data_IF_655833511170
#
_entry.id   IF_655833511170
#
_cell.length_a   1.000
_cell.length_b   1.000
_cell.length_c   1.000
_cell.angle_alpha   90.00
_cell.angle_beta   90.00
_cell.angle_gamma   90.00
#
_symmetry.space_group_name_H-M   'P 1'
#
loop_
_entity.id
_entity.type
_entity.pdbx_description
1 polymer ?
#
# COMPACT_ATOMS: atom_id res chain seq x y z
N UNK A 1 -18.80 43.07 14.92
CA UNK A 1 -18.61 42.18 13.93
C UNK A 1 -17.77 41.44 14.51
N UNK A 2 -18.36 40.61 15.33
CA UNK A 2 -17.67 39.04 16.16
C UNK A 2 -17.39 37.87 15.28
N UNK A 3 -15.95 37.73 15.48
CA UNK A 3 -15.41 36.56 14.88
C UNK A 3 -16.18 35.13 16.29
N UNK A 4 -16.66 34.57 15.94
CA UNK A 4 -17.24 33.38 16.87
C UNK A 4 -16.94 32.19 16.02
N UNK A 5 -16.44 31.19 15.71
CA UNK A 5 -15.64 30.38 16.61
C UNK A 5 -15.14 29.27 15.83
N UNK A 6 -14.55 28.45 16.50
CA UNK A 6 -13.64 27.47 15.29
C UNK A 6 -14.09 25.29 14.82
N UNK A 7 -14.68 26.15 13.51
CA UNK A 7 -14.39 24.74 12.62
C UNK A 7 -15.51 23.36 13.51
N UNK A 8 -16.35 23.84 13.50
CA UNK A 8 -17.30 22.71 13.29
C UNK A 8 -17.85 22.85 12.24
N UNK A 9 -17.44 21.67 11.34
CA UNK A 9 -17.80 21.32 10.03
C UNK A 9 -19.09 20.92 10.03
N UNK A 10 -19.74 22.04 9.76
CA UNK A 10 -21.16 21.67 9.36
C UNK A 10 -21.22 20.17 8.61
N UNK A 11 -22.30 19.52 9.57
CA UNK A 11 -22.42 17.49 8.72
C UNK A 11 -23.06 18.35 7.09
N UNK A 12 -22.64 16.88 6.74
CA UNK A 12 -22.74 16.68 5.18
C UNK A 12 -24.77 16.76 5.19
N UNK A 13 -25.32 17.12 5.64
CA UNK A 13 -26.62 16.68 5.76
C UNK A 13 -27.00 18.59 5.90
N UNK A 14 -26.29 19.20 7.12
CA UNK A 14 -26.58 20.49 7.21
C UNK A 14 -26.45 21.79 5.59
N UNK A 15 -25.20 21.12 4.88
CA UNK A 15 -24.88 21.49 3.94
C UNK A 15 -25.82 21.55 2.92
N UNK A 16 -26.17 20.24 2.66
CA UNK A 16 -27.21 20.35 1.89
C UNK A 16 -28.52 20.41 2.32
N UNK A 17 -28.94 20.71 3.52
CA UNK A 17 -30.08 21.83 3.71
C UNK A 17 -29.47 23.16 3.74
N UNK A 18 -28.62 23.73 3.44
CA UNK A 18 -27.95 24.76 3.59
C UNK A 18 -28.30 25.20 1.79
N UNK A 19 -27.89 24.45 1.31
CA UNK A 19 -27.72 24.53 -0.44
C UNK A 19 -28.98 24.63 -0.97
N UNK A 20 -30.13 23.85 0.03
CA UNK A 20 -31.65 24.04 -0.79
C UNK A 20 -32.42 25.35 -0.93
N UNK A 21 -33.11 25.84 -2.08
CA UNK A 21 -33.74 27.02 -2.33
C UNK A 21 -34.48 27.10 -1.32
N UNK A 22 -35.22 28.65 -0.91
CA UNK A 22 -35.86 28.47 0.17
C UNK A 22 -37.31 28.06 0.18
N UNK A 23 -37.73 28.03 -0.60
CA UNK A 23 -39.04 27.39 -1.15
C UNK A 23 -38.99 26.12 -0.19
N UNK A 24 -38.52 25.29 0.18
CA UNK A 24 -38.52 24.13 0.76
C UNK A 24 -38.49 24.32 2.19
N UNK A 25 -39.11 23.80 2.92
CA UNK A 25 -39.99 23.51 4.68
C UNK A 25 -38.42 22.77 5.26
N UNK A 26 -37.18 23.92 5.72
CA UNK A 26 -36.17 23.62 6.56
C UNK A 26 -36.05 23.12 7.74
N UNK A 27 -37.33 23.15 7.81
CA UNK A 27 -37.93 22.92 10.32
C UNK A 27 -37.61 21.37 10.03
N UNK A 28 -37.26 21.00 10.79
CA UNK A 28 -36.50 19.45 11.34
C UNK A 28 -37.84 18.55 12.04
N UNK A 29 -38.89 19.87 12.38
CA UNK A 29 -40.01 19.66 12.84
C UNK A 29 -39.78 18.17 14.53
N UNK A 30 -38.67 18.81 15.26
CA UNK A 30 -38.78 18.12 15.95
C UNK A 30 -39.45 17.86 17.29
N UNK A 31 -38.86 16.40 17.59
CA UNK A 31 -39.99 15.72 18.78
C UNK A 31 -38.81 15.24 19.42
N UNK A 32 -39.27 15.61 20.91
CA UNK A 32 -38.51 14.94 21.90
C UNK A 32 -38.72 13.34 21.89
N UNK A 33 -36.95 12.56 21.74
CA UNK A 33 -37.43 11.10 21.63
C UNK A 33 -37.24 10.98 22.89
N UNK A 34 -35.94 11.33 24.00
CA UNK A 34 -35.69 10.93 25.35
C UNK A 34 -34.95 11.95 25.60
N UNK A 35 -34.61 11.58 27.03
CA UNK A 35 -33.38 12.50 27.85
C UNK A 35 -32.82 12.12 28.89
N UNK A 36 -31.24 12.13 28.47
CA UNK A 36 -29.91 11.85 28.83
C UNK A 36 -29.78 12.26 30.12
N UNK A 37 -29.00 11.47 30.80
CA UNK A 37 -28.57 12.06 32.12
C UNK A 37 -27.12 11.07 32.80
N UNK A 38 -26.39 11.79 33.13
CA UNK A 38 -25.04 10.86 33.71
C UNK A 38 -24.92 11.50 35.62
N UNK A 39 -24.81 10.73 35.81
CA UNK A 39 -24.45 10.72 37.32
C UNK A 39 -22.95 11.42 37.72
N UNK A 40 -21.81 11.91 36.33
CA UNK A 40 -21.13 13.07 36.62
C UNK A 40 -21.19 14.29 36.89
N UNK A 41 -19.91 14.79 37.00
CA UNK A 41 -20.35 16.56 37.90
C UNK A 41 -20.52 17.31 36.00
N UNK A 42 -20.05 16.45 34.68
CA UNK A 42 -20.92 17.31 32.99
C UNK A 42 -20.85 16.11 32.33
N UNK A 43 -21.81 16.40 31.54
CA UNK A 43 -22.09 15.41 30.10
C UNK A 43 -22.29 16.59 29.31
N UNK A 44 -21.69 16.39 27.92
CA UNK A 44 -22.19 17.07 26.81
C UNK A 44 -22.66 16.07 25.81
N UNK A 45 -23.61 15.87 25.00
CA UNK A 45 -23.37 15.25 23.83
C UNK A 45 -23.88 15.97 22.22
N UNK A 46 -23.24 15.17 21.54
CA UNK A 46 -23.44 15.52 19.87
C UNK A 46 -23.44 14.64 18.77
N UNK A 47 -25.10 14.90 18.01
CA UNK A 47 -24.88 13.89 16.95
C UNK A 47 -24.42 15.07 15.49
N UNK A 48 -23.37 13.57 15.28
CA UNK A 48 -22.82 14.36 13.78
C UNK A 48 -22.55 12.61 12.77
N UNK A 49 -23.12 12.86 11.77
CA UNK A 49 -22.71 11.78 10.56
C UNK A 49 -22.89 10.22 10.81
N UNK A 50 -24.00 10.34 11.69
CA UNK A 50 -24.67 8.83 12.27
C UNK A 50 -23.68 8.71 13.64
N UNK A 51 -23.06 9.29 14.16
CA UNK A 51 -22.39 8.86 15.56
C UNK A 51 -23.25 9.72 16.33
N UNK A 52 -23.16 9.49 17.74
CA UNK A 52 -23.59 9.88 19.47
C UNK A 52 -22.52 10.01 20.18
N UNK A 53 -21.72 11.62 19.85
CA UNK A 53 -20.69 11.40 21.15
C UNK A 53 -20.99 11.80 22.28
N UNK A 54 -20.69 11.24 23.38
CA UNK A 54 -20.95 11.82 24.60
C UNK A 54 -19.25 11.97 25.33
N UNK A 55 -19.00 13.15 25.91
CA UNK A 55 -18.28 13.87 26.43
C UNK A 55 -18.74 13.90 27.65
N UNK A 56 -18.23 13.36 28.98
CA UNK A 56 -18.20 13.43 30.41
C UNK A 56 -17.33 13.35 31.06
N UNK A 57 -17.46 13.75 32.18
CA UNK A 57 -16.71 14.43 33.88
C UNK A 57 -16.98 13.93 35.17
N UNK A 58 -16.29 13.09 36.04
CA UNK A 58 -17.25 12.72 37.44
C UNK A 58 -17.40 11.61 36.82
N UNK A 59 -18.48 11.26 37.76
CA UNK A 59 -18.96 9.78 37.58
C UNK A 59 -18.79 8.24 37.50
N UNK A 60 -19.26 7.46 37.51
CA UNK A 60 -19.21 5.57 37.05
C UNK A 60 -19.00 5.70 36.01
N UNK A 61 -19.48 6.48 35.18
CA UNK A 61 -19.43 5.85 33.35
C UNK A 61 -18.34 6.61 32.66
N UNK A 62 -18.04 6.28 31.58
CA UNK A 62 -17.49 6.56 30.70
C UNK A 62 -18.05 7.09 29.29
N UNK A 63 -17.04 8.48 28.31
CA UNK A 63 -17.46 9.00 27.07
C UNK A 63 -17.24 7.97 26.49
N UNK A 64 -17.74 8.16 24.93
CA UNK A 64 -17.61 7.33 24.02
C UNK A 64 -18.25 7.80 22.54
N UNK A 65 -18.33 6.50 21.34
CA UNK A 65 -18.92 7.40 20.37
C UNK A 65 -19.80 6.12 20.13
N UNK A 66 -21.05 6.27 19.61
CA UNK A 66 -21.81 5.19 19.38
C UNK A 66 -22.59 5.21 17.84
N UNK A 67 -22.57 4.16 17.07
CA UNK A 67 -22.75 4.17 15.84
C UNK A 67 -24.42 4.11 16.17
N UNK A 68 -25.03 4.95 15.36
CA UNK A 68 -26.51 4.95 15.05
C UNK A 68 -27.22 3.90 14.61
N UNK A 69 -26.35 3.84 13.38
CA UNK A 69 -26.79 2.54 12.12
C UNK A 69 -27.61 1.03 12.54
N UNK A 70 -26.86 1.17 14.17
CA UNK A 70 -27.02 -0.36 14.18
C UNK A 70 -28.64 -0.15 15.04
N UNK A 71 -29.54 0.67 15.28
CA UNK A 71 -30.38 1.05 16.48
C UNK A 71 -31.56 1.75 16.08
N UNK A 72 -32.70 1.35 16.72
CA UNK A 72 -33.62 2.44 17.23
C UNK A 72 -33.77 3.59 18.18
N UNK A 73 -34.60 4.46 18.01
CA UNK A 73 -34.77 5.16 19.25
C UNK A 73 -34.73 4.50 20.57
N UNK A 74 -35.65 3.65 20.75
CA UNK A 74 -35.88 2.51 21.91
C UNK A 74 -34.46 1.43 22.16
N UNK A 75 -33.99 1.10 21.37
CA UNK A 75 -33.04 0.02 21.51
C UNK A 75 -31.87 1.25 21.73
N UNK A 76 -31.50 2.39 21.68
CA UNK A 76 -30.36 2.98 21.86
C UNK A 76 -30.72 3.47 23.16
N UNK A 77 -32.17 3.91 23.56
CA UNK A 77 -32.77 3.97 25.15
C UNK A 77 -31.89 3.18 25.77
N UNK A 78 -32.16 1.92 25.51
CA UNK A 78 -31.95 0.31 26.39
C UNK A 78 -30.46 0.74 26.10
N UNK A 79 -30.18 0.38 25.64
CA UNK A 79 -28.15 0.27 25.32
C UNK A 79 -27.44 1.38 26.26
N UNK A 80 -28.17 2.85 26.03
CA UNK A 80 -27.77 4.04 27.14
C UNK A 80 -27.93 3.50 28.32
N UNK A 81 -29.03 2.96 28.62
CA UNK A 81 -29.58 3.08 30.35
C UNK A 81 -28.63 1.74 31.03
N UNK A 82 -28.29 0.78 29.86
CA UNK A 82 -27.82 -0.66 30.94
C UNK A 82 -25.81 0.40 30.65
N UNK A 83 -25.47 1.47 30.09
CA UNK A 83 -24.08 1.88 30.39
C UNK A 83 -23.98 2.49 32.01
N UNK A 84 -23.41 1.92 32.27
CA UNK A 84 -22.74 3.12 34.04
C UNK A 84 -22.84 4.26 33.60
N UNK A 85 -23.32 5.04 35.12
CA UNK A 85 -23.81 6.49 35.27
C UNK A 85 -24.60 7.01 34.31
N UNK A 86 -25.38 6.31 33.35
CA UNK A 86 -26.32 7.05 32.43
C UNK A 86 -27.53 6.63 32.86
N UNK A 87 -28.62 7.15 32.80
CA UNK A 87 -30.18 7.20 33.19
C UNK A 87 -30.80 7.85 32.01
N UNK A 88 -31.53 7.26 31.14
CA UNK A 88 -32.47 7.87 30.30
C UNK A 88 -33.57 7.86 30.88
N UNK A 89 -34.13 9.12 30.64
CA UNK A 89 -35.56 9.92 31.20
C UNK A 89 -36.66 10.20 30.31
N UNK A 90 -37.91 10.18 30.62
CA UNK A 90 -39.22 10.73 29.42
C UNK A 90 -38.59 10.11 27.95
N UNK A 91 -38.69 8.67 27.77
CA UNK A 91 -38.58 8.12 27.04
C UNK A 91 -40.15 8.42 25.94
N UNK A 92 -39.79 8.87 24.88
CA UNK A 92 -40.88 8.60 23.87
C UNK A 92 -41.04 7.52 22.87
N UNK A 93 -42.62 6.82 23.82
CA UNK A 93 -42.90 5.64 22.51
C UNK A 93 -43.50 6.10 21.14
N UNK A 94 -43.64 7.21 21.01
CA UNK A 94 -44.33 7.42 19.82
C UNK A 94 -43.46 7.42 18.36
N UNK A 95 -41.88 7.45 18.86
CA UNK A 95 -40.83 7.64 17.73
C UNK A 95 -39.84 6.78 18.40
N UNK A 96 -39.97 5.95 19.10
CA UNK A 96 -39.18 4.63 19.59
C UNK A 96 -38.92 3.60 18.55
N UNK A 97 -39.81 3.72 17.51
CA UNK A 97 -39.26 2.98 16.57
C UNK A 97 -38.83 2.88 15.12
N UNK A 98 -38.54 4.13 15.10
CA UNK A 98 -38.17 5.06 14.32
C UNK A 98 -36.61 4.89 14.56
N UNK A 99 -35.81 4.89 13.50
CA UNK A 99 -33.68 4.91 13.06
C UNK A 99 -33.34 5.62 14.17
N UNK A 100 -32.55 5.47 14.74
CA UNK A 100 -31.67 6.70 15.63
C UNK A 100 -30.80 7.52 14.59
N UNK A 101 -30.84 6.94 13.76
CA UNK A 101 -30.58 8.06 12.78
C UNK A 101 -30.95 9.62 12.20
N UNK A 102 -31.99 9.36 13.17
CA UNK A 102 -32.89 10.71 13.14
C UNK A 102 -32.72 11.42 14.29
N UNK A 103 -31.59 10.97 15.16
CA UNK A 103 -30.97 12.20 16.12
C UNK A 103 -30.31 13.15 15.65
N UNK A 104 -30.52 14.52 15.97
CA UNK A 104 -29.74 15.53 15.58
C UNK A 104 -29.38 16.34 16.86
N UNK A 105 -28.22 17.58 16.69
CA UNK A 105 -28.08 18.40 17.33
C UNK A 105 -27.46 17.97 18.52
N UNK A 106 -27.01 18.99 19.59
CA UNK A 106 -25.90 18.70 20.49
C UNK A 106 -26.13 19.60 22.11
N UNK A 107 -25.46 18.83 23.26
CA UNK A 107 -26.55 19.39 24.13
C UNK A 107 -25.87 19.24 25.37
N UNK A 108 -26.04 20.00 26.63
CA UNK A 108 -24.70 19.83 27.61
C UNK A 108 -25.87 19.65 28.96
N UNK A 109 -26.08 18.54 29.56
CA UNK A 109 -27.01 18.15 30.64
C UNK A 109 -26.69 19.68 31.53
N UNK A 110 -26.02 20.27 32.41
CA UNK A 110 -25.53 21.54 32.75
C UNK A 110 -26.95 22.44 32.12
N UNK A 111 -26.77 22.68 31.06
CA UNK A 111 -27.38 23.65 30.39
C UNK A 111 -29.43 23.46 30.30
N UNK A 112 -30.17 24.50 30.55
CA UNK A 112 -31.92 24.21 30.58
C UNK A 112 -32.13 23.36 29.09
N UNK A 113 -32.48 22.08 29.63
CA UNK A 113 -32.83 21.73 28.40
C UNK A 113 -32.04 20.81 27.45
N UNK A 114 -30.52 20.64 28.09
CA UNK A 114 -29.56 20.44 27.29
C UNK A 114 -29.54 19.13 27.40
N UNK A 115 -30.27 18.20 28.65
CA UNK A 115 -30.20 16.95 28.70
C UNK A 115 -30.94 16.33 27.52
N UNK A 116 -32.00 17.36 26.48
CA UNK A 116 -33.03 16.51 25.71
C UNK A 116 -32.50 16.40 24.48
N UNK A 117 -32.49 14.88 23.88
CA UNK A 117 -32.51 14.21 22.36
C UNK A 117 -33.48 14.53 21.69
N UNK A 118 -33.28 15.06 20.61
CA UNK A 118 -34.66 15.41 19.97
C UNK A 118 -34.05 14.93 18.50
N UNK A 119 -35.22 14.32 17.90
CA UNK A 119 -35.46 13.52 16.05
C UNK A 119 -36.16 14.53 15.58
N UNK A 120 -35.88 14.08 14.43
CA UNK A 120 -36.42 15.01 13.55
C UNK A 120 -37.72 14.34 12.96
N UNK A 121 -38.69 14.63 12.70
CA UNK A 121 -39.34 13.74 11.88
C UNK A 121 -40.33 14.65 10.28
N UNK A 122 -39.45 15.29 9.74
CA UNK A 122 -39.83 16.51 8.58
C UNK A 122 -39.15 15.02 7.49
N UNK A 123 -39.97 14.49 6.48
CA UNK A 123 -39.50 13.87 5.65
C UNK A 123 -38.51 14.09 4.36
N UNK A 124 -38.14 15.74 4.60
CA UNK A 124 -37.03 16.50 4.23
C UNK A 124 -35.79 15.87 4.51
N UNK A 125 -35.35 16.00 5.85
CA UNK A 125 -33.99 15.74 6.74
C UNK A 125 -34.40 14.11 6.25
N UNK A 126 -34.92 13.57 6.49
CA UNK A 126 -34.62 11.73 6.37
C UNK A 126 -34.06 11.17 5.26
N UNK A 127 -34.71 12.15 3.66
CA UNK A 127 -34.25 11.82 2.28
C UNK A 127 -32.45 12.45 2.72
N UNK A 128 -32.83 13.88 2.82
CA UNK A 128 -30.80 14.11 3.03
C UNK A 128 -30.32 13.69 3.91
N UNK A 129 -30.37 13.04 5.03
CA UNK A 129 -29.79 12.49 5.87
C UNK A 129 -29.34 10.90 5.09
N UNK A 130 -30.29 9.85 4.45
CA UNK A 130 -29.71 9.29 3.43
C UNK A 130 -28.44 9.29 2.31
N UNK A 131 -29.13 10.60 1.60
CA UNK A 131 -27.65 10.87 0.48
C UNK A 131 -26.96 11.63 1.43
N UNK A 132 -26.81 12.15 2.59
CA UNK A 132 -25.23 12.70 3.57
C UNK A 132 -24.31 11.33 3.83
N UNK A 133 -25.23 10.28 4.47
CA UNK A 133 -24.65 9.29 4.60
C UNK A 133 -23.76 8.72 3.16
N UNK A 134 -24.84 8.22 2.24
CA UNK A 134 -23.59 8.07 1.09
C UNK A 134 -22.94 9.00 0.18
N UNK A 135 -22.71 10.35 0.58
CA UNK A 135 -21.74 10.76 0.01
C UNK A 135 -20.73 11.06 0.89
N UNK A 136 -20.93 10.87 2.18
CA UNK A 136 -19.92 10.50 3.20
C UNK A 136 -19.59 8.97 2.86
N UNK A 137 -19.38 8.29 2.72
CA UNK A 137 -18.82 6.97 2.42
C UNK A 137 -18.37 6.98 0.90
N UNK A 138 -18.86 7.97 0.17
CA UNK A 138 -18.45 8.53 -1.20
C UNK A 138 -17.37 9.10 -1.30
N UNK A 139 -17.12 9.80 -0.21
CA UNK A 139 -15.87 11.03 -0.39
C UNK A 139 -14.66 10.18 0.47
N UNK A 140 -15.54 9.21 1.76
CA UNK A 140 -14.34 8.36 2.19
C UNK A 140 -13.57 7.36 1.38
N UNK A 141 -14.57 6.67 0.18
CA UNK A 141 -13.99 5.97 -0.69
C UNK A 141 -12.46 6.90 -1.68
N UNK A 142 -13.32 7.96 -2.10
CA UNK A 142 -12.50 8.81 -2.83
C UNK A 142 -10.81 9.04 -2.34
N UNK A 143 -10.57 8.99 -0.89
CA UNK A 143 -9.47 8.90 0.01
C UNK A 143 -9.10 7.91 -0.35
N UNK A 144 -9.02 6.39 0.17
CA UNK A 144 -8.95 5.40 0.13
C UNK A 144 -8.47 4.82 -1.45
N UNK A 145 -8.91 5.46 -2.50
CA UNK A 145 -9.00 5.16 -3.70
C UNK A 145 -7.59 6.04 -4.20
N UNK A 146 -7.44 6.97 -3.98
CA UNK A 146 -6.24 7.75 -4.04
C UNK A 146 -4.72 7.03 -3.41
N UNK A 147 -4.89 5.86 -2.05
CA UNK A 147 -3.98 5.52 -1.44
C UNK A 147 -3.68 4.48 -2.43
N UNK A 148 -4.43 3.74 -3.23
CA UNK A 148 -4.58 2.63 -4.10
C UNK A 148 -3.76 3.27 -5.46
N UNK A 149 -3.68 4.03 -5.66
CA UNK A 149 -2.48 4.57 -6.85
C UNK A 149 -1.24 4.54 -6.53
N UNK A 150 -0.70 4.25 -5.29
CA UNK A 150 0.57 4.35 -4.98
C UNK A 150 1.28 2.95 -4.14
N UNK A 151 2.02 2.69 -4.88
CA UNK A 151 2.54 1.28 -4.72
C UNK A 151 2.68 0.52 -3.48
N UNK A 152 3.40 2.01 -2.64
CA UNK A 152 3.63 1.09 -1.13
C UNK A 152 2.45 1.41 -0.21
N UNK A 153 1.16 1.72 -0.51
CA UNK A 153 -0.34 1.53 -0.16
C UNK A 153 -1.12 0.98 -0.80
N UNK A 154 -1.22 0.79 -2.07
CA UNK A 154 -1.67 -0.20 -2.60
C UNK A 154 -2.35 -1.56 -1.72
N UNK A 155 -3.52 -1.94 -1.52
CA UNK A 155 -3.72 -3.30 -1.66
C UNK A 155 -3.32 -4.39 -2.75
N UNK A 156 -3.04 -5.86 -2.38
CA UNK A 156 -2.70 -6.18 -3.25
C UNK A 156 -3.08 -7.03 -4.30
N UNK A 157 -4.03 -6.77 -4.60
CA UNK A 157 -5.36 -6.20 -6.24
C UNK A 157 -4.74 -5.29 -6.95
N UNK A 158 -5.39 -3.88 -6.45
CA UNK A 158 -4.70 -2.73 -7.00
C UNK A 158 -2.97 -2.96 -7.17
N UNK A 159 -1.82 -3.63 -6.55
CA UNK A 159 -0.66 -3.54 -6.83
C UNK A 159 -0.27 -4.22 -7.76
N UNK A 160 -0.72 -5.45 -7.75
CA UNK A 160 -0.85 -6.40 -8.71
C UNK A 160 -1.08 -6.01 -10.17
N UNK A 161 -2.13 -5.35 -10.24
CA UNK A 161 -3.10 -4.60 -11.69
C UNK A 161 -1.23 -3.35 -11.90
N UNK A 162 -1.10 -2.57 -10.85
CA UNK A 162 -0.12 -1.87 -11.01
C UNK A 162 1.48 -2.26 -12.15
N UNK A 163 2.05 -3.47 -11.23
CA UNK A 163 2.56 -3.81 -11.33
C UNK A 163 2.87 -5.13 -12.60
N UNK A 164 1.83 -4.94 -12.80
CA UNK A 164 1.57 -5.97 -15.03
C UNK A 164 2.18 -5.08 -15.87
N UNK A 165 1.66 -3.00 -15.52
CA UNK A 165 2.41 -2.11 -16.62
C UNK A 165 4.28 -2.18 -16.43
N UNK A 166 4.86 -3.12 -15.43
CA UNK A 166 6.24 -3.07 -14.98
C UNK A 166 6.78 -4.13 -15.94
N UNK A 167 5.69 -5.00 -15.76
CA UNK A 167 6.54 -6.50 -16.08
C UNK A 167 6.90 -7.08 -14.88
N UNK A 168 6.23 -6.92 -13.82
CA UNK A 168 7.43 -7.74 -12.45
C UNK A 168 5.79 -8.24 -12.24
N UNK A 169 6.17 -10.10 -12.26
CA UNK A 169 5.01 -11.02 -11.71
C UNK A 169 4.81 -10.98 -10.06
N UNK A 170 3.71 -11.19 -9.85
CA UNK A 170 3.40 -11.59 -8.17
C UNK A 170 4.58 -13.33 -7.89
N UNK A 171 4.88 -13.35 -7.04
CA UNK A 171 5.62 -14.49 -6.49
C UNK A 171 4.76 -15.37 -5.30
N UNK A 172 4.17 -15.98 -5.44
CA UNK A 172 3.62 -17.19 -4.61
C UNK A 172 3.86 -16.78 -3.04
N UNK A 173 3.28 -16.71 -1.98
CA UNK A 173 3.73 -16.86 -0.75
C UNK A 173 4.96 -15.34 -0.48
N UNK A 174 4.95 -14.23 -1.48
CA UNK A 174 5.20 -13.03 -1.27
C UNK A 174 4.53 -12.28 -0.17
N UNK A 175 5.37 -11.09 0.21
CA UNK A 175 4.24 -10.34 1.16
C UNK A 175 4.21 -9.30 0.35
N UNK A 176 3.08 -8.15 0.62
CA UNK A 176 3.01 -7.01 -0.29
C UNK A 176 3.66 -6.20 -0.65
N UNK A 177 4.12 -5.91 0.51
CA UNK A 177 5.38 -4.76 1.00
C UNK A 177 6.78 -4.81 -0.03
N UNK A 178 7.29 -6.10 0.21
CA UNK A 178 8.28 -6.50 0.04
C UNK A 178 7.79 -6.51 -2.07
N UNK A 179 6.86 -6.88 -2.43
CA UNK A 179 6.32 -6.92 -4.08
C UNK A 179 6.47 -5.76 -4.30
N UNK A 180 6.15 -5.00 -3.51
CA UNK A 180 5.94 -3.37 -4.16
C UNK A 180 7.64 -2.79 -3.90
N UNK A 181 8.24 -3.02 -3.36
CA UNK A 181 9.90 -2.86 -2.99
C UNK A 181 10.59 -3.62 -4.48
N UNK A 182 10.04 -5.04 -4.44
CA UNK A 182 10.97 -5.47 -6.03
C UNK A 182 10.47 -4.91 -7.03
N UNK A 183 9.30 -4.34 -6.92
CA UNK A 183 8.78 -3.71 -8.28
C UNK A 183 9.41 -1.77 -8.88
N UNK A 184 9.54 -1.50 -7.27
CA UNK A 184 10.87 -0.53 -7.58
C UNK A 184 12.23 -0.58 -7.60
N UNK A 185 12.90 -1.77 -7.44
CA UNK A 185 13.63 -2.10 -8.07
C UNK A 185 14.14 -2.76 -8.96
N UNK A 186 13.16 -3.45 -9.92
CA UNK A 186 13.17 -3.91 -10.96
C UNK A 186 13.28 -2.94 -12.01
N UNK A 187 12.30 -1.73 -12.06
CA UNK A 187 12.53 -0.93 -13.42
C UNK A 187 13.56 0.36 -12.76
N UNK A 188 13.88 0.62 -11.58
CA UNK A 188 15.38 1.04 -11.46
C UNK A 188 16.57 0.80 -11.29
N UNK A 189 16.60 -0.70 -11.42
CA UNK A 189 18.42 -1.38 -11.41
C UNK A 189 18.74 -0.94 -13.13
N UNK A 190 19.48 -0.74 -13.30
CA UNK A 190 20.31 -0.91 -14.50
C UNK A 190 20.79 -2.21 -15.29
N UNK A 191 20.29 -2.28 -16.92
CA UNK A 191 20.22 -3.39 -17.56
C UNK A 191 21.60 -3.22 -18.59
N UNK A 192 21.65 -4.60 -19.25
CA UNK A 192 22.37 -4.33 -20.27
C UNK A 192 23.74 -4.26 -20.70
N UNK A 193 24.50 -4.04 -19.65
CA UNK A 193 26.60 -3.48 -19.80
C UNK A 193 26.68 -4.86 -18.71
N UNK A 194 27.82 -5.00 -18.47
CA UNK A 194 28.73 -5.40 -17.87
C UNK A 194 28.79 -4.86 -16.48
N UNK A 195 29.50 -3.97 -16.08
CA UNK A 195 28.57 -3.21 -14.35
C UNK A 195 27.48 -3.73 -14.38
N UNK A 196 27.12 -3.52 -14.45
CA UNK A 196 25.13 -3.43 -14.15
C UNK A 196 25.11 -5.34 -13.84
N UNK A 197 25.08 -5.96 -14.35
CA UNK A 197 25.52 -7.65 -14.46
C UNK A 197 26.36 -7.92 -13.42
N UNK A 198 27.52 -7.34 -13.35
CA UNK A 198 28.28 -7.52 -11.95
C UNK A 198 27.53 -6.92 -10.32
N UNK A 199 26.87 -5.96 -9.73
CA UNK A 199 26.26 -5.06 -9.44
C UNK A 199 24.91 -5.99 -9.43
N UNK A 200 24.03 -6.81 -10.31
CA UNK A 200 22.69 -7.43 -9.97
C UNK A 200 23.62 -8.82 -9.34
N UNK A 201 24.46 -9.17 -9.67
CA UNK A 201 25.09 -10.78 -9.36
C UNK A 201 25.41 -10.43 -7.83
N UNK A 202 25.92 -9.27 -7.63
CA UNK A 202 26.87 -9.11 -6.09
C UNK A 202 25.28 -8.95 -5.26
N UNK A 203 24.07 -8.25 -5.76
CA UNK A 203 22.80 -8.07 -5.04
C UNK A 203 22.16 -9.23 -4.40
N UNK A 204 22.68 -10.45 -5.25
CA UNK A 204 21.59 -11.30 -5.43
C UNK A 204 22.26 -12.81 -4.61
N UNK A 205 23.33 -12.50 -5.09
CA UNK A 205 24.35 -13.77 -4.10
C UNK A 205 25.27 -13.31 -3.42
N UNK A 206 25.56 -11.87 -2.68
CA UNK A 206 26.43 -11.11 -1.94
C UNK A 206 27.73 -11.33 -2.48
N UNK A 207 28.51 -12.02 -3.68
CA UNK A 207 29.67 -12.00 -4.15
C UNK A 207 29.93 -11.21 -5.71
N UNK A 208 31.50 -10.30 -5.26
CA UNK A 208 31.70 -9.84 -6.24
C UNK A 208 31.95 -10.67 -7.20
N UNK A 209 31.10 -10.54 -8.54
CA UNK A 209 32.02 -11.36 -9.81
C UNK A 209 32.32 -10.41 -10.44
N UNK A 210 33.16 -10.97 -11.40
CA UNK A 210 33.77 -9.64 -12.65
C UNK A 210 32.95 -9.93 -13.86
N UNK A 211 32.48 -9.13 -15.25
CA UNK A 211 31.78 -9.43 -16.20
C UNK A 211 32.35 -9.00 -17.02
N UNK A 212 33.22 -9.90 -18.23
CA UNK A 212 34.04 -9.23 -19.02
C UNK A 212 33.76 -9.80 -20.91
N UNK A 213 33.98 -8.71 -21.40
CA UNK A 213 33.76 -8.81 -23.01
C UNK A 213 34.71 -10.20 -23.53
N UNK A 214 34.70 -10.77 -24.39
CA UNK A 214 34.93 -11.84 -25.11
C UNK A 214 35.94 -11.11 -26.23
N UNK A 215 37.08 -10.36 -25.98
CA UNK A 215 37.98 -9.95 -27.00
C UNK A 215 38.03 -10.76 -28.02
N UNK A 216 38.19 -9.91 -29.24
CA UNK A 216 38.54 -10.90 -30.67
C UNK A 216 40.30 -10.96 -29.87
N UNK A 217 40.71 -12.60 -29.86
CA UNK A 217 41.91 -12.49 -29.56
C UNK A 217 42.93 -12.14 -30.36
N UNK A 218 43.53 -11.28 -29.83
CA UNK A 218 45.09 -11.02 -29.90
C UNK A 218 45.98 -11.64 -29.46
N UNK A 219 46.78 -12.69 -29.98
CA UNK A 219 48.26 -13.44 -29.20
C UNK A 219 48.80 -12.17 -28.46
N UNK A 220 48.85 -12.02 -26.99
CA UNK A 220 50.12 -11.81 -26.61
C UNK A 220 50.97 -12.74 -26.08
N UNK A 221 52.32 -12.84 -27.00
CA UNK A 221 53.63 -12.95 -26.46
C UNK A 221 54.49 -12.18 -25.93
N UNK A 222 54.69 -11.65 -24.63
CA UNK A 222 55.86 -10.87 -24.40
C UNK A 222 55.37 -9.22 -24.07
N UNK A 223 54.07 -8.90 -24.63
CA UNK A 223 53.26 -7.77 -25.03
C UNK A 223 53.65 -7.28 -26.38
N UNK A 224 53.75 -8.53 -27.01
CA UNK A 224 53.91 -7.58 -28.43
C UNK A 224 52.94 -8.33 -29.56
N UNK A 225 52.28 -7.84 -30.19
CA UNK A 225 51.32 -8.66 -31.58
C UNK A 225 52.43 -8.95 -32.23
N UNK A 226 52.65 -10.38 -32.35
CA UNK A 226 53.53 -10.79 -33.44
C UNK A 226 52.87 -12.12 -33.92
N UNK A 227 52.36 -11.57 -35.16
CA UNK A 227 51.59 -12.46 -36.25
C UNK A 227 53.09 -12.48 -36.76
N UNK A 228 52.84 -14.36 -36.80
CA UNK A 228 54.22 -14.71 -36.78
C UNK A 228 53.87 -15.91 -38.34
N UNK A 229 52.86 -15.75 -38.96
CA UNK A 229 51.65 -16.34 -40.26
C UNK A 229 52.22 -18.14 -40.33
N UNK A 230 52.69 -18.40 -39.39
CA UNK A 230 53.33 -19.72 -39.22
C UNK A 230 52.18 -20.60 -38.68
N UNK A 231 51.08 -20.07 -37.95
CA UNK A 231 50.21 -20.60 -37.07
C UNK A 231 49.15 -20.76 -38.18
N UNK A 232 48.12 -21.56 -38.92
CA UNK A 232 46.85 -20.87 -39.91
C UNK A 232 46.14 -20.15 -38.26
N UNK A 233 45.90 -18.97 -39.16
CA UNK A 233 44.78 -18.11 -38.38
C UNK A 233 43.49 -19.23 -38.39
N UNK A 234 43.28 -20.22 -37.21
CA UNK A 234 42.48 -20.92 -36.81
C UNK A 234 41.33 -19.87 -36.51
N UNK A 235 40.15 -19.48 -37.38
CA UNK A 235 39.55 -18.26 -37.01
C UNK A 235 38.95 -18.73 -35.43
N UNK A 236 39.05 -17.48 -35.01
CA UNK A 236 38.52 -17.52 -33.43
C UNK A 236 36.93 -17.36 -34.04
N UNK A 237 36.11 -18.77 -33.40
CA UNK A 237 34.85 -17.69 -33.49
C UNK A 237 34.58 -16.26 -33.01
N UNK A 238 33.62 -15.41 -34.17
CA UNK A 238 33.71 -14.48 -34.12
C UNK A 238 32.81 -14.61 -32.58
N UNK A 239 34.12 -13.17 -31.85
CA UNK A 239 33.71 -12.95 -30.15
C UNK A 239 32.36 -11.67 -30.08
N UNK A 240 31.92 -11.87 -31.26
CA UNK A 240 30.41 -10.66 -31.20
C UNK A 240 29.07 -11.08 -30.12
N UNK A 241 29.29 -9.98 -28.86
CA UNK A 241 27.98 -10.33 -28.60
C UNK A 241 28.25 -12.07 -27.26
N UNK A 242 30.30 -12.54 -26.77
CA UNK A 242 29.80 -12.90 -26.17
C UNK A 242 31.17 -12.03 -24.84
N UNK A 243 30.58 -12.99 -23.87
CA UNK A 243 31.37 -12.65 -22.21
C UNK A 243 31.05 -13.59 -21.71
N UNK A 244 32.57 -13.57 -20.43
CA UNK A 244 32.47 -14.65 -19.67
C UNK A 244 32.21 -13.73 -18.22
N UNK A 245 31.76 -14.87 -17.34
CA UNK A 245 31.20 -14.51 -15.51
C UNK A 245 32.43 -15.40 -15.02
N UNK A 246 33.65 -13.89 -14.38
CA UNK A 246 34.64 -14.86 -13.67
C UNK A 246 33.83 -14.43 -11.99
N UNK A 247 33.76 -15.62 -11.39
CA UNK A 247 33.82 -15.97 -9.95
C UNK A 247 34.84 -15.85 -9.31
N UNK A 248 34.91 -14.86 -7.93
CA UNK A 248 36.01 -15.30 -7.18
C UNK A 248 36.26 -16.72 -6.63
N UNK A 249 37.50 -17.57 -6.09
CA UNK A 249 37.97 -18.84 -6.12
C UNK A 249 37.57 -18.65 -4.22
N UNK A 250 36.53 -19.07 -3.72
CA UNK A 250 36.02 -18.92 -2.76
C UNK A 250 35.95 -20.87 -2.09
N UNK A 251 36.34 -21.16 -0.92
CA UNK A 251 35.95 -22.96 -0.77
C UNK A 251 34.38 -22.90 -0.88
N UNK A 252 34.21 -23.70 -1.87
CA UNK A 252 32.31 -24.21 -1.47
C UNK A 252 32.55 -25.92 -1.83
N UNK A 253 31.08 -26.35 -1.55
CA UNK A 253 31.16 -27.78 -2.07
C UNK A 253 30.38 -27.64 -3.70
N UNK A 254 30.32 -28.98 -4.72
CA UNK A 254 29.84 -28.75 -5.88
C UNK A 254 29.09 -28.56 -5.67
N UNK A 255 27.27 -28.58 -4.78
CA UNK A 255 26.48 -28.32 -4.76
C UNK A 255 26.20 -26.98 -4.56
N UNK A 256 27.20 -26.48 -3.77
CA UNK A 256 26.74 -25.25 -3.34
C UNK A 256 27.48 -24.33 -5.13
N UNK A 257 28.39 -24.63 -5.87
CA UNK A 257 29.07 -23.96 -6.86
C UNK A 257 27.67 -24.45 -8.18
N UNK A 258 27.24 -25.46 -8.46
CA UNK A 258 25.79 -26.04 -8.75
C UNK A 258 25.20 -24.85 -8.75
N UNK A 259 24.29 -24.52 -7.67
CA UNK A 259 23.44 -23.80 -7.17
C UNK A 259 24.00 -22.10 -7.57
N UNK A 260 25.09 -21.87 -7.05
CA UNK A 260 25.49 -20.30 -7.89
C UNK A 260 25.22 -20.37 -9.58
N UNK A 261 25.93 -21.23 -9.82
CA UNK A 261 26.37 -20.65 -11.60
C UNK A 261 24.85 -20.88 -12.29
N UNK A 262 23.80 -21.42 -11.62
CA UNK A 262 22.25 -21.68 -12.18
C UNK A 262 21.41 -20.29 -11.25
N UNK A 263 22.29 -19.80 -10.82
CA UNK A 263 21.70 -18.23 -9.65
C UNK A 263 21.99 -17.33 -10.67
N UNK A 264 23.78 -17.22 -11.05
CA UNK A 264 24.16 -16.17 -11.80
C UNK A 264 23.72 -16.24 -13.39
N UNK A 265 23.62 -17.24 -13.97
CA UNK A 265 23.15 -17.44 -15.46
C UNK A 265 21.24 -17.54 -15.43
N UNK A 266 20.79 -17.81 -14.16
CA UNK A 266 19.31 -16.56 -14.60
C UNK A 266 19.53 -15.04 -14.07
N UNK A 267 20.18 -14.83 -13.48
CA UNK A 267 20.21 -13.25 -13.19
C UNK A 267 20.75 -12.25 -14.78
N UNK A 268 21.88 -13.46 -15.63
CA UNK A 268 22.11 -12.83 -16.71
C UNK A 268 21.61 -13.17 -17.74
N UNK A 269 20.54 -13.56 -17.76
CA UNK A 269 19.47 -14.41 -18.93
C UNK A 269 18.31 -13.20 -19.02
N UNK A 270 17.79 -13.12 -17.70
CA UNK A 270 16.98 -12.22 -17.59
C UNK A 270 17.42 -10.52 -17.74
N UNK A 271 18.52 -10.30 -17.76
CA UNK A 271 19.05 -8.55 -17.45
C UNK A 271 19.98 -8.59 -18.96
N UNK A 272 20.79 -9.36 -19.75
CA UNK A 272 21.18 -9.36 -20.92
C UNK A 272 20.78 -8.94 -22.06
N UNK A 273 21.06 -7.66 -22.58
CA UNK A 273 20.76 -7.06 -24.18
C UNK A 273 20.38 -8.63 -24.95
N UNK A 274 19.64 -8.25 -25.88
CA UNK A 274 19.49 -9.34 -27.32
C UNK A 274 20.85 -9.30 -27.85
N UNK A 275 21.16 -10.41 -28.03
CA UNK A 275 22.43 -10.71 -29.05
C UNK A 275 23.96 -11.15 -28.01
N UNK A 276 23.40 -10.73 -26.95
CA UNK A 276 24.71 -11.04 -26.51
C UNK A 276 24.09 -12.39 -25.38
N UNK A 277 25.52 -13.03 -25.39
CA UNK A 277 25.38 -14.23 -24.65
C UNK A 277 26.58 -14.65 -23.63
N UNK A 278 26.18 -15.27 -22.48
CA UNK A 278 27.15 -15.78 -21.48
C UNK A 278 28.54 -17.33 -22.20
N UNK A 279 29.52 -16.70 -22.77
CA UNK A 279 30.24 -18.19 -23.34
C UNK A 279 30.66 -18.91 -22.01
N UNK A 280 30.82 -18.07 -21.13
CA UNK A 280 31.33 -19.02 -20.21
C UNK A 280 31.04 -18.41 -18.38
N UNK A 281 30.85 -19.36 -17.19
CA UNK A 281 30.98 -18.94 -15.75
C UNK A 281 31.86 -19.72 -15.04
N UNK A 282 32.68 -19.11 -14.67
CA UNK A 282 33.47 -19.73 -13.89
C UNK A 282 35.00 -19.06 -12.96
N UNK A 283 35.97 -20.24 -12.11
CA UNK A 283 36.67 -19.30 -11.65
C UNK A 283 37.46 -19.02 -12.24
N UNK A 284 39.00 -18.09 -11.62
CA UNK A 284 40.25 -17.76 -12.23
C UNK A 284 41.34 -18.68 -11.20
N UNK A 285 42.28 -19.77 -11.80
CA UNK A 285 42.73 -20.90 -11.48
C UNK A 285 44.49 -20.29 -11.73
N UNK A 286 44.97 -19.33 -12.25
CA UNK A 286 45.59 -19.00 -12.51
C UNK A 286 46.14 -17.74 -13.53
N UNK A 287 46.91 -16.60 -13.26
CA UNK A 287 47.26 -15.36 -14.52
C UNK A 287 48.26 -15.58 -14.93
N UNK A 288 48.38 -15.89 -16.28
CA UNK A 288 49.45 -16.42 -17.18
C UNK A 288 49.15 -15.51 -18.47
N UNK A 289 48.75 -13.99 -18.29
CA UNK A 289 48.05 -13.52 -19.33
C UNK A 289 47.15 -13.83 -20.28
N UNK A 290 46.20 -15.03 -19.69
CA UNK A 290 44.69 -15.35 -20.49
C UNK A 290 44.37 -15.78 -19.26
N UNK A 291 42.74 -16.20 -18.73
CA UNK A 291 42.39 -16.80 -17.85
C UNK A 291 42.35 -18.16 -18.23
N UNK A 292 42.51 -18.90 -17.34
CA UNK A 292 42.74 -20.74 -17.35
C UNK A 292 41.76 -20.59 -15.87
N UNK A 293 40.24 -21.07 -16.35
CA UNK A 293 39.15 -21.70 -15.85
C UNK A 293 39.74 -22.87 -15.43
N UNK A 294 39.24 -23.36 -14.08
CA UNK A 294 38.85 -24.89 -13.43
C UNK A 294 37.39 -25.28 -13.57
N UNK A 295 37.55 -26.11 -14.20
CA UNK A 295 36.16 -26.86 -14.20
C UNK A 295 34.73 -25.92 -14.74
N UNK A 296 35.34 -25.57 -16.42
CA UNK A 296 34.87 -24.85 -17.16
C UNK A 296 33.71 -25.78 -17.49
N UNK A 297 31.86 -25.20 -17.07
CA UNK A 297 30.67 -25.97 -17.59
C UNK A 297 30.45 -24.87 -18.71
N UNK A 298 31.49 -25.29 -19.58
CA UNK A 298 31.03 -25.29 -20.87
C UNK A 298 29.68 -25.21 -21.40
N UNK A 299 28.81 -24.50 -21.38
CA UNK A 299 27.24 -24.86 -21.98
C UNK A 299 27.09 -23.50 -23.18
N UNK A 300 26.27 -24.36 -24.43
CA UNK A 300 25.98 -23.54 -25.52
C UNK A 300 26.69 -23.31 -27.03
N UNK A 301 27.01 -24.53 -27.00
CA UNK A 301 27.45 -24.02 -29.20
C UNK A 301 26.56 -23.40 -29.56
N UNK A 302 26.88 -22.06 -29.61
CA UNK A 302 25.76 -21.39 -31.07
C UNK A 302 25.33 -21.81 -31.84
N UNK A 303 24.05 -22.14 -32.15
CA UNK A 303 23.66 -22.95 -33.42
C UNK A 303 23.93 -22.29 -34.65
N UNK A 304 24.57 -22.46 -35.64
CA UNK A 304 25.02 -22.22 -36.97
C UNK A 304 23.84 -21.65 -37.28
#
# INVERSE_FOLDING_TARGET
>A
MALEGAGAWSTMQARMLDSLHRVFNKDPLPVLAFRLRYDGDAMTWAVQDGLLTLTVSGGSGAGGVIDLRGHTLATLADFLAAQAGYTVLDENPAVGHLSALTLFGAGDQAASEGDHLYAFTNLLWAFLTAYAVELGAARDQIAAALAQMVLQTADLDWLQEHNTYYGVAWIPGEVPVDYANRTVAEVLHQRGNNVALESLILNATGMRCDVVDVGDGSIYWDGVESFDGDVPFSGYPAAYGLFDVIIPNIPSTPDQDAILVATIRRIVDENRCAGFHVRQIGRVVAWNGSYSFDGAIAFDSVPA
#
